data_IF_325103526888
#
_entry.id   IF_325103526888
#
_cell.length_a   1.000
_cell.length_b   1.000
_cell.length_c   1.000
_cell.angle_alpha   90.00
_cell.angle_beta   90.00
_cell.angle_gamma   90.00
#
_symmetry.space_group_name_H-M   'P 1'
#
loop_
_entity.id
_entity.type
_entity.pdbx_description
1 polymer ?
#
# COMPACT_ATOMS: atom_id res chain seq x y z
N UNK A 1 19.49 -4.90 21.71
CA UNK A 1 18.98 -3.10 20.69
C UNK A 1 17.81 -2.62 21.81
N UNK A 2 17.94 -0.94 21.64
CA UNK A 2 17.41 -0.34 22.30
C UNK A 2 15.61 -0.53 22.06
N UNK A 3 15.04 -0.83 23.34
CA UNK A 3 13.74 -1.10 23.29
C UNK A 3 12.82 -0.31 23.47
N UNK A 4 13.32 1.06 22.51
CA UNK A 4 12.31 2.27 22.44
C UNK A 4 11.67 1.98 21.10
N UNK A 5 10.26 2.49 21.48
CA UNK A 5 9.40 2.80 20.39
C UNK A 5 9.97 4.16 19.46
N UNK A 6 10.01 4.17 18.20
CA UNK A 6 9.88 4.99 17.46
C UNK A 6 9.04 6.51 17.74
N UNK A 7 9.67 7.83 18.11
CA UNK A 7 8.92 8.78 17.59
C UNK A 7 7.75 8.95 16.47
N UNK A 8 6.38 9.81 16.56
CA UNK A 8 6.19 9.91 15.88
C UNK A 8 6.65 10.20 14.25
N UNK A 9 7.46 11.50 15.12
CA UNK A 9 8.29 12.50 13.91
C UNK A 9 9.66 11.42 13.33
N UNK A 10 10.19 10.55 13.98
CA UNK A 10 10.79 9.45 13.14
C UNK A 10 10.00 8.67 12.30
N UNK A 11 9.11 7.96 12.69
CA UNK A 11 8.63 7.13 11.59
C UNK A 11 8.15 7.79 10.54
N UNK A 12 7.33 9.41 10.85
CA UNK A 12 7.20 10.00 9.28
C UNK A 12 8.59 10.56 8.29
N UNK A 13 9.16 10.55 9.35
CA UNK A 13 10.53 11.00 8.55
C UNK A 13 11.41 10.04 7.40
N UNK A 14 11.53 8.46 8.51
CA UNK A 14 11.47 7.43 7.93
C UNK A 14 11.14 6.58 6.44
N UNK A 15 9.57 6.92 6.59
CA UNK A 15 8.80 6.34 5.60
C UNK A 15 9.15 6.97 4.70
N UNK A 16 9.71 6.04 3.51
CA UNK A 16 10.04 6.22 1.84
C UNK A 16 8.57 5.12 0.78
N UNK A 17 8.87 5.50 -0.49
CA UNK A 17 8.00 4.81 -1.20
C UNK A 17 9.00 3.77 -1.72
N UNK A 18 9.17 2.24 -0.38
CA UNK A 18 9.99 1.31 -1.23
C UNK A 18 9.62 0.60 -2.90
N UNK A 19 10.33 0.49 -3.69
CA UNK A 19 10.04 -0.22 -4.92
C UNK A 19 10.83 -1.78 -5.01
N UNK A 20 11.06 -2.08 -4.63
CA UNK A 20 11.38 -3.61 -4.13
C UNK A 20 11.39 -4.36 -2.49
N UNK A 21 10.76 -5.69 -2.74
CA UNK A 21 10.40 -6.02 -1.41
C UNK A 21 11.45 -7.53 -1.63
N UNK A 22 11.52 -7.71 -0.37
CA UNK A 22 11.59 -9.37 0.12
C UNK A 22 10.79 -10.23 -0.43
N UNK A 23 11.10 -11.65 -0.33
CA UNK A 23 10.11 -12.64 -0.98
C UNK A 23 9.17 -13.54 0.62
N UNK A 24 9.90 -12.63 1.55
CA UNK A 24 9.35 -13.15 2.93
C UNK A 24 8.06 -12.81 3.33
N UNK A 25 6.89 -13.59 3.50
CA UNK A 25 6.17 -12.76 3.94
C UNK A 25 6.23 -12.40 5.17
N UNK A 26 4.75 -11.35 5.52
CA UNK A 26 4.56 -10.44 7.02
C UNK A 26 3.03 -11.85 7.51
N UNK A 27 3.51 -11.92 8.55
CA UNK A 27 2.70 -12.55 9.47
C UNK A 27 1.25 -12.18 9.53
N UNK A 28 0.18 -12.69 9.83
CA UNK A 28 -1.17 -12.64 9.44
C UNK A 28 -1.78 -11.52 10.63
N UNK A 29 -0.87 -11.49 11.75
CA UNK A 29 -1.40 -11.17 13.57
C UNK A 29 -0.79 -9.96 12.94
N UNK A 30 0.48 -9.76 12.54
CA UNK A 30 1.10 -8.29 12.53
C UNK A 30 0.49 -7.03 11.43
N UNK A 31 -0.34 -7.73 10.30
CA UNK A 31 -1.24 -7.26 9.44
C UNK A 31 -2.38 -6.97 10.10
N UNK A 32 -2.94 -7.98 11.06
CA UNK A 32 -4.28 -7.13 11.73
C UNK A 32 -3.66 -6.52 12.32
N UNK A 33 -3.13 -6.52 13.20
CA UNK A 33 -2.37 -5.04 13.75
C UNK A 33 -2.33 -4.09 13.47
N UNK A 34 -1.71 -3.58 12.48
CA UNK A 34 -1.34 -2.56 11.59
C UNK A 34 -2.96 -2.22 11.22
N UNK A 35 -4.33 -2.68 10.58
CA UNK A 35 -5.12 -2.65 10.55
C UNK A 35 -5.62 -1.74 11.33
N UNK A 36 -5.84 -2.61 12.73
CA UNK A 36 -6.51 -2.01 14.01
C UNK A 36 -5.97 -0.47 14.14
N UNK A 37 -5.06 -0.42 14.03
CA UNK A 37 -4.36 1.09 14.29
C UNK A 37 -4.89 1.64 13.13
N UNK A 38 -4.34 1.54 11.98
CA UNK A 38 -5.46 2.42 10.85
C UNK A 38 -6.65 2.75 10.91
N UNK A 39 -7.35 1.85 11.57
CA UNK A 39 -8.52 2.46 11.85
C UNK A 39 -9.00 3.87 12.34
N UNK A 40 -8.36 3.72 13.11
CA UNK A 40 -8.36 5.02 14.15
C UNK A 40 -8.18 6.29 13.02
N UNK A 41 -7.90 6.10 12.06
CA UNK A 41 -7.49 7.62 11.07
C UNK A 41 -9.22 7.99 11.19
N UNK A 42 -9.39 9.35 11.19
CA UNK A 42 -10.66 10.17 11.19
C UNK A 42 -11.47 9.96 9.92
N UNK A 43 -12.88 10.07 9.94
CA UNK A 43 -13.22 10.57 8.50
C UNK A 43 -14.33 11.18 8.84
N UNK A 44 -15.34 11.90 7.59
CA UNK A 44 -16.23 12.49 7.89
C UNK A 44 -17.49 11.68 8.43
N UNK A 45 -18.07 12.66 8.90
CA UNK A 45 -19.11 12.26 10.09
C UNK A 45 -18.96 10.79 10.73
N UNK A 46 -17.32 10.39 11.04
CA UNK A 46 -16.88 8.58 11.21
C UNK A 46 -17.28 7.70 10.34
N UNK A 47 -17.34 7.75 9.12
CA UNK A 47 -18.72 7.10 8.18
C UNK A 47 -17.72 5.62 7.63
N UNK A 48 -16.23 6.13 8.01
CA UNK A 48 -15.06 4.68 7.72
C UNK A 48 -15.14 4.08 6.41
N UNK A 49 -15.30 4.98 5.50
CA UNK A 49 -15.83 4.43 3.88
C UNK A 49 -15.05 3.26 3.10
N UNK A 50 -13.77 3.09 3.65
CA UNK A 50 -12.46 2.58 3.13
C UNK A 50 -12.92 1.09 3.19
N UNK A 51 -12.72 0.64 2.16
CA UNK A 51 -13.04 -1.21 1.78
C UNK A 51 -11.61 -1.44 1.57
N UNK A 52 -11.19 -2.36 2.24
CA UNK A 52 -9.99 -2.77 2.30
C UNK A 52 -9.90 -4.54 1.69
N UNK A 53 -9.12 -4.91 1.10
CA UNK A 53 -8.72 -6.33 0.59
C UNK A 53 -7.27 -6.61 0.38
N UNK A 54 -6.78 -7.26 1.46
CA UNK A 54 -5.27 -7.32 1.48
C UNK A 54 -5.44 -9.20 0.35
N UNK A 55 -4.57 -8.89 -0.59
CA UNK A 55 -4.13 -9.72 -1.41
C UNK A 55 -2.83 -10.69 -1.17
N UNK A 56 -2.83 -12.01 -1.19
CA UNK A 56 -1.27 -12.60 -1.22
C UNK A 56 -1.29 -14.40 -1.44
N UNK A 57 0.28 -14.98 -1.62
CA UNK A 57 0.67 -15.58 -2.22
C UNK A 57 -0.23 -15.96 -3.65
N UNK A 58 -1.14 -17.30 -3.98
CA UNK A 58 -1.20 -17.22 -5.35
C UNK A 58 -1.80 -16.01 -5.81
N UNK A 59 -2.82 -15.75 -5.23
CA UNK A 59 -3.81 -14.76 -5.98
C UNK A 59 -3.02 -12.96 -6.04
N UNK A 60 -2.13 -12.96 -5.23
CA UNK A 60 -1.23 -11.81 -5.18
C UNK A 60 -0.28 -12.26 -6.70
N UNK A 61 0.23 -12.99 -7.14
CA UNK A 61 0.90 -13.43 -8.21
C UNK A 61 0.06 -13.43 -9.64
N UNK A 62 -1.61 -13.81 -9.65
CA UNK A 62 -2.38 -13.98 -10.31
C UNK A 62 -2.91 -12.36 -10.69
N UNK A 63 -2.89 -11.70 -10.03
CA UNK A 63 -3.41 -10.21 -9.88
C UNK A 63 -2.18 -9.26 -10.34
N UNK A 64 -0.88 -9.99 -9.92
CA UNK A 64 0.34 -9.15 -10.66
C UNK A 64 0.28 -9.29 -11.96
N UNK A 65 0.49 -10.47 -12.53
CA UNK A 65 0.42 -11.02 -13.91
C UNK A 65 -0.88 -9.67 -14.56
N UNK A 66 -2.18 -10.59 -14.34
CA UNK A 66 -3.22 -9.52 -15.00
C UNK A 66 -2.72 -8.45 -15.20
N UNK A 67 -2.27 -7.24 -14.44
CA UNK A 67 -2.45 -6.06 -14.39
C UNK A 67 -1.16 -5.81 -14.81
N UNK A 68 0.04 -6.65 -15.35
CA UNK A 68 1.18 -6.36 -16.01
C UNK A 68 0.92 -6.42 -17.55
N UNK A 69 -0.16 -7.39 -17.79
CA UNK A 69 -0.48 -7.98 -18.98
C UNK A 69 -1.27 -6.81 -19.71
N UNK A 70 -2.39 -6.56 -18.73
CA UNK A 70 -3.26 -5.01 -19.12
C UNK A 70 -2.38 -3.91 -19.76
N UNK A 71 -1.18 -3.19 -18.68
CA UNK A 71 -0.15 -2.47 -18.62
C UNK A 71 0.12 -2.13 -20.26
N UNK A 72 0.90 -3.89 -20.61
CA UNK A 72 1.85 -4.18 -21.88
C UNK A 72 0.41 -4.12 -22.87
N UNK A 73 -1.06 -4.42 -22.68
CA UNK A 73 -1.85 -3.97 -23.90
C UNK A 73 -2.32 -2.77 -23.92
N UNK A 74 -2.08 -1.66 -22.87
CA UNK A 74 -2.67 -0.43 -22.83
C UNK A 74 -3.43 -0.28 -22.65
N UNK A 75 -4.56 -1.68 -22.03
CA UNK A 75 -5.59 -1.66 -20.97
C UNK A 75 -5.62 -1.15 -19.90
N UNK A 76 -5.55 0.12 -19.57
CA UNK A 76 -5.54 1.07 -18.61
C UNK A 76 -6.67 1.78 -18.04
N UNK A 77 -7.08 2.48 -16.57
CA UNK A 77 -7.48 3.70 -16.54
C UNK A 77 -6.64 4.38 -15.84
N UNK A 78 -6.20 5.12 -15.91
CA UNK A 78 -5.66 5.97 -15.02
C UNK A 78 -6.76 7.08 -14.09
N UNK A 79 -6.95 7.00 -12.76
CA UNK A 79 -7.64 8.05 -12.30
C UNK A 79 -7.27 9.62 -11.89
N UNK A 80 -6.15 9.81 -12.43
CA UNK A 80 -5.67 11.09 -13.00
C UNK A 80 -4.85 11.22 -14.28
N UNK A 81 -5.12 12.05 -15.25
CA UNK A 81 -4.29 12.60 -15.98
C UNK A 81 -3.06 12.60 -15.99
N UNK A 82 -1.68 11.98 -16.57
CA UNK A 82 -0.55 12.28 -16.36
C UNK A 82 0.10 13.26 -17.44
N UNK A 83 0.21 14.31 -17.93
CA UNK A 83 0.85 14.83 -18.93
C UNK A 83 2.82 14.71 -18.85
N UNK A 84 3.30 13.66 -19.51
CA UNK A 84 4.76 13.49 -19.39
C UNK A 84 5.32 14.78 -20.32
N UNK A 85 4.65 15.42 -20.76
CA UNK A 85 5.49 16.73 -21.60
C UNK A 85 5.26 17.91 -20.69
N UNK A 86 4.62 17.72 -19.77
CA UNK A 86 4.27 18.88 -18.55
C UNK A 86 5.87 18.77 -17.94
N UNK A 87 6.96 17.71 -17.46
CA UNK A 87 7.40 17.31 -16.42
C UNK A 87 8.50 16.55 -17.33
N UNK A 88 9.54 17.63 -17.91
CA UNK A 88 11.09 17.37 -18.46
C UNK A 88 11.64 16.57 -17.63
#
# INVERSE_FOLDING_TARGET
MSTQEPTFSEVVKNRYSARAFLPSPIPSDILKDILLEAQCAPSNCNTQPWTLHIVAGDKLRELSHALTEDLRAGNYSLDFTFDKEAYP
#
